data_IF_229037810704
#
_entry.id   IF_229037810704
#
_cell.length_a   1.000
_cell.length_b   1.000
_cell.length_c   1.000
_cell.angle_alpha   90.00
_cell.angle_beta   90.00
_cell.angle_gamma   90.00
#
_symmetry.space_group_name_H-M   'P 1'
#
loop_
_entity.id
_entity.type
_entity.pdbx_description
1 polymer ?
#
# COMPACT_ATOMS: atom_id res chain seq x y z
N UNK A 1 30.45 35.64 68.06
CA UNK A 1 29.11 36.06 67.33
C UNK A 1 29.45 35.50 65.65
N UNK A 2 29.25 34.42 65.45
CA UNK A 2 29.53 33.65 64.84
C UNK A 2 28.46 33.78 63.35
N UNK A 3 28.61 34.08 62.14
CA UNK A 3 27.60 34.53 61.11
C UNK A 3 27.78 32.52 60.47
N UNK A 4 26.21 31.88 60.19
CA UNK A 4 26.49 31.06 59.62
C UNK A 4 25.75 31.35 58.01
N UNK A 5 26.65 31.32 56.60
CA UNK A 5 26.43 31.20 55.71
C UNK A 5 25.86 29.80 55.42
N UNK A 6 24.38 30.34 54.74
CA UNK A 6 23.75 29.06 53.95
C UNK A 6 23.72 29.12 52.46
N UNK A 7 24.69 27.71 52.36
CA UNK A 7 24.98 27.69 50.78
C UNK A 7 23.43 27.06 50.16
N UNK A 8 22.77 27.64 49.47
CA UNK A 8 21.79 27.00 48.80
C UNK A 8 22.35 26.34 47.10
N UNK A 9 22.39 24.97 47.42
CA UNK A 9 22.58 24.34 46.27
C UNK A 9 21.72 24.26 44.66
N UNK A 10 21.46 25.04 43.81
CA UNK A 10 20.10 25.05 42.91
C UNK A 10 20.86 23.61 42.17
N UNK A 11 20.26 22.63 41.87
CA UNK A 11 19.86 21.77 41.43
C UNK A 11 19.47 21.80 39.87
N UNK A 12 20.37 22.02 39.09
CA UNK A 12 19.24 22.49 37.37
C UNK A 12 19.15 20.62 37.19
N UNK A 13 18.05 20.70 36.67
CA UNK A 13 17.58 19.57 35.88
C UNK A 13 17.41 19.72 34.68
N UNK A 14 18.28 19.09 34.35
CA UNK A 14 18.47 18.94 32.76
C UNK A 14 17.75 18.17 32.01
N UNK A 15 16.36 18.58 31.35
CA UNK A 15 15.85 17.74 31.10
C UNK A 15 16.53 17.82 29.13
N UNK A 16 16.43 16.33 28.98
CA UNK A 16 16.99 15.59 27.71
C UNK A 16 15.93 15.67 26.87
N UNK A 17 16.07 16.37 26.06
CA UNK A 17 15.08 16.16 24.93
C UNK A 17 15.03 15.03 24.34
N UNK A 18 13.81 14.31 24.21
CA UNK A 18 13.65 13.01 24.00
C UNK A 18 13.35 12.93 22.46
N UNK A 19 14.64 12.30 22.14
CA UNK A 19 14.36 12.57 20.37
C UNK A 19 13.12 11.82 19.75
N UNK A 20 12.27 11.90 19.49
CA UNK A 20 10.82 11.56 18.84
C UNK A 20 12.02 10.77 17.67
N UNK A 21 11.78 9.02 17.55
CA UNK A 21 12.09 8.24 16.84
C UNK A 21 10.97 8.14 15.84
N UNK A 22 11.33 9.33 14.55
CA UNK A 22 10.32 9.37 13.57
C UNK A 22 10.14 8.07 13.04
N UNK A 23 9.16 7.47 12.26
CA UNK A 23 9.28 6.53 11.45
C UNK A 23 10.01 6.48 9.60
N UNK A 24 10.79 5.46 9.41
CA UNK A 24 11.75 5.66 8.30
C UNK A 24 10.58 5.62 7.20
N UNK A 25 10.94 6.74 6.34
CA UNK A 25 10.09 6.67 4.90
C UNK A 25 10.63 5.80 3.76
N UNK A 26 10.03 5.28 3.19
CA UNK A 26 10.61 4.20 1.89
C UNK A 26 9.99 4.74 0.58
N UNK A 27 10.55 4.24 -0.30
CA UNK A 27 10.51 4.36 -1.35
C UNK A 27 10.14 3.00 -2.16
N UNK A 28 8.73 2.58 -2.82
CA UNK A 28 8.61 1.05 -3.02
C UNK A 28 9.65 1.26 -4.60
N UNK A 29 10.00 0.03 -4.83
CA UNK A 29 11.22 -0.41 -5.75
C UNK A 29 10.59 -0.87 -6.96
N UNK A 30 9.69 -0.01 -7.64
CA UNK A 30 8.67 -0.46 -8.60
C UNK A 30 9.48 -0.77 -10.40
N UNK A 31 10.84 0.32 -10.24
CA UNK A 31 11.54 0.52 -11.81
C UNK A 31 12.39 -0.89 -11.21
N UNK A 32 12.76 -1.44 -10.44
CA UNK A 32 13.76 -2.68 -10.39
C UNK A 32 12.59 -3.93 -10.35
N UNK A 33 11.34 -4.10 -10.58
CA UNK A 33 10.63 -5.14 -10.42
C UNK A 33 10.36 -5.86 -8.85
N UNK A 34 10.82 -5.28 -8.14
CA UNK A 34 10.84 -5.93 -6.79
C UNK A 34 9.53 -5.52 -6.29
N UNK A 35 8.68 -4.93 -7.08
CA UNK A 35 7.26 -4.43 -6.90
C UNK A 35 6.44 -5.15 -7.66
N UNK A 36 5.20 -5.54 -7.29
CA UNK A 36 4.11 -5.91 -8.62
C UNK A 36 2.82 -5.76 -7.75
N UNK A 37 1.65 -5.07 -8.79
CA UNK A 37 0.41 -5.21 -8.21
C UNK A 37 -0.71 -6.12 -9.23
N UNK A 38 -1.34 -7.17 -8.92
CA UNK A 38 -1.73 -8.27 -9.40
C UNK A 38 -3.14 -8.55 -8.82
N UNK A 39 -4.22 -8.84 -10.19
CA UNK A 39 -5.35 -8.95 -10.00
C UNK A 39 -5.51 -10.33 -10.47
N UNK A 40 -6.40 -10.96 -9.74
CA UNK A 40 -7.27 -12.37 -10.38
C UNK A 40 -8.58 -12.31 -10.33
N UNK A 41 -9.30 -12.77 -11.61
CA UNK A 41 -11.11 -12.30 -11.89
C UNK A 41 -11.34 -13.76 -11.93
N UNK A 42 -12.40 -14.36 -11.85
CA UNK A 42 -13.05 -15.92 -12.21
C UNK A 42 -13.78 -15.50 -13.50
N UNK A 43 -13.06 -16.64 -14.76
CA UNK A 43 -13.84 -16.18 -15.77
C UNK A 43 -14.47 -17.56 -15.81
N UNK A 44 -15.97 -17.48 -15.71
CA UNK A 44 -17.31 -18.36 -15.99
C UNK A 44 -17.47 -19.15 -14.97
N UNK A 45 -16.38 -18.76 -13.84
CA UNK A 45 -16.24 -20.30 -12.63
C UNK A 45 -15.44 -21.48 -13.24
N UNK A 46 -14.75 -21.58 -14.81
CA UNK A 46 -14.06 -22.59 -15.36
C UNK A 46 -12.17 -22.42 -14.73
N UNK A 47 -12.01 -21.11 -15.03
CA UNK A 47 -10.77 -20.81 -14.70
C UNK A 47 -10.42 -19.25 -14.35
N UNK A 48 -9.27 -19.00 -14.29
CA UNK A 48 -9.30 -17.36 -14.06
C UNK A 48 -8.58 -16.47 -14.96
N UNK A 49 -8.37 -15.24 -14.96
CA UNK A 49 -8.14 -14.07 -15.50
C UNK A 49 -6.66 -13.49 -14.10
N UNK A 50 -5.77 -13.72 -14.90
CA UNK A 50 -4.78 -12.38 -13.92
C UNK A 50 -4.64 -11.90 -14.72
N UNK A 51 -4.00 -10.59 -14.17
CA UNK A 51 -2.98 -9.16 -14.63
C UNK A 51 -2.60 -8.51 -13.77
N UNK A 52 -2.01 -7.85 -14.10
CA UNK A 52 -1.23 -6.87 -13.74
C UNK A 52 -1.09 -5.18 -13.74
N UNK A 53 -0.87 -4.58 -13.31
CA UNK A 53 -0.62 -3.12 -13.73
C UNK A 53 1.07 -2.90 -13.68
N UNK A 54 1.68 -2.53 -14.28
CA UNK A 54 3.33 -2.79 -14.62
C UNK A 54 3.52 -1.26 -14.31
N UNK A 55 3.20 -0.30 -14.38
CA UNK A 55 3.93 1.22 -14.03
C UNK A 55 2.74 1.93 -13.17
N UNK A 56 3.79 1.80 -11.54
CA UNK A 56 3.28 2.55 -10.75
C UNK A 56 4.31 2.90 -9.83
N UNK A 57 3.98 3.83 -8.81
CA UNK A 57 4.62 4.44 -7.86
C UNK A 57 4.19 4.29 -6.98
N UNK A 58 5.49 4.60 -5.30
CA UNK A 58 4.72 4.52 -4.09
C UNK A 58 5.86 4.38 -3.19
N UNK A 59 5.29 5.07 -2.00
CA UNK A 59 6.12 5.27 -0.49
C UNK A 59 4.77 5.27 0.58
N UNK A 60 6.17 4.28 1.37
CA UNK A 60 5.83 4.16 3.06
C UNK A 60 6.19 4.66 3.73
N UNK A 61 5.69 4.76 5.12
CA UNK A 61 6.49 4.82 6.68
C UNK A 61 6.46 3.60 7.25
N UNK A 62 7.37 3.04 7.86
CA UNK A 62 7.48 1.74 8.99
C UNK A 62 8.39 2.03 10.08
N UNK A 63 7.76 1.55 11.08
CA UNK A 63 8.34 1.66 12.57
C UNK A 63 8.03 0.51 13.23
N UNK A 64 8.61 -0.27 13.32
CA UNK A 64 8.68 -1.59 14.05
C UNK A 64 7.86 -1.45 15.27
N UNK A 65 8.51 -0.05 16.32
CA UNK A 65 7.97 0.18 17.29
C UNK A 65 6.95 0.71 17.52
N UNK A 66 6.30 1.03 16.28
CA UNK A 66 4.79 1.59 16.07
C UNK A 66 4.15 1.79 15.06
N UNK A 67 3.40 -0.04 15.11
CA UNK A 67 2.71 -0.01 13.49
C UNK A 67 1.82 0.58 13.19
N UNK A 68 0.72 1.33 14.32
CA UNK A 68 -0.43 2.15 14.12
C UNK A 68 0.30 3.31 13.08
N UNK A 69 1.78 3.79 13.51
CA UNK A 69 1.74 5.36 12.36
C UNK A 69 2.02 4.74 11.37
N UNK A 70 2.54 3.41 10.71
CA UNK A 70 2.24 3.08 9.24
C UNK A 70 1.38 3.35 8.18
N UNK A 71 2.12 4.13 7.22
CA UNK A 71 1.21 4.45 5.91
C UNK A 71 2.00 4.36 4.76
N UNK A 72 1.06 3.77 3.82
CA UNK A 72 1.45 3.87 2.80
C UNK A 72 0.33 4.62 1.32
N UNK A 73 1.60 5.16 0.26
CA UNK A 73 0.49 5.83 -0.38
C UNK A 73 0.96 5.56 -1.97
N UNK A 74 0.68 4.80 -2.76
CA UNK A 74 0.29 3.99 -4.50
C UNK A 74 -0.15 4.82 -5.15
N UNK A 75 0.14 5.19 -6.38
CA UNK A 75 0.05 5.83 -7.66
C UNK A 75 0.02 4.35 -8.74
N UNK A 76 -0.90 4.52 -9.58
CA UNK A 76 -0.91 3.15 -10.83
C UNK A 76 -1.66 4.03 -11.92
N UNK A 77 -0.87 3.85 -12.92
CA UNK A 77 -0.89 4.37 -14.33
C UNK A 77 -2.09 2.61 -14.72
N UNK A 78 -3.06 3.43 -15.10
CA UNK A 78 -4.30 2.37 -15.46
C UNK A 78 -4.14 1.84 -16.88
N UNK A 79 -3.15 2.44 -18.04
CA UNK A 79 -3.17 2.16 -19.25
C UNK A 79 -1.55 1.06 -19.02
N UNK A 80 -1.35 0.98 -17.83
CA UNK A 80 0.15 -0.27 -17.92
C UNK A 80 -0.80 -1.51 -17.41
N UNK A 81 -2.14 -1.95 -17.62
CA UNK A 81 -2.33 -3.13 -17.67
C UNK A 81 -1.88 -4.23 -18.39
N UNK A 82 -1.72 -5.04 -17.58
CA UNK A 82 -1.41 -5.79 -18.91
C UNK A 82 -1.90 -7.86 -18.30
N UNK A 83 -2.75 -8.50 -18.77
CA UNK A 83 -3.06 -9.67 -19.33
C UNK A 83 -2.78 -10.91 -19.67
N UNK A 84 -1.85 -10.69 -20.65
CA UNK A 84 -0.89 -11.61 -21.06
C UNK A 84 -1.80 -11.68 -22.85
N UNK A 85 -2.89 -10.52 -23.25
CA UNK A 85 -3.61 -11.10 -23.70
C UNK A 85 -4.35 -9.44 -24.57
N UNK A 86 -3.55 -9.19 -25.25
CA UNK A 86 -3.62 -7.44 -25.89
C UNK A 86 -4.97 -7.04 -26.81
N UNK A 87 -5.66 -8.11 -27.15
CA UNK A 87 -7.60 -7.59 -27.43
C UNK A 87 -8.12 -7.74 -26.09
N UNK A 88 -8.16 -8.60 -25.05
CA UNK A 88 -8.76 -8.05 -23.94
C UNK A 88 -8.10 -6.93 -22.94
N UNK A 89 -6.65 -6.96 -23.35
CA UNK A 89 -6.16 -5.34 -22.59
C UNK A 89 -7.14 -4.35 -22.92
N UNK A 90 -6.92 -4.25 -24.24
CA UNK A 90 -8.08 -3.00 -25.10
C UNK A 90 -9.22 -2.90 -24.36
N UNK A 91 -10.00 -4.16 -24.08
CA UNK A 91 -11.49 -4.41 -24.00
C UNK A 91 -11.75 -3.45 -22.90
N UNK A 92 -11.07 -4.11 -21.82
CA UNK A 92 -10.65 -4.03 -20.66
C UNK A 92 -10.42 -2.25 -20.13
N UNK A 93 -9.59 -1.77 -21.14
CA UNK A 93 -9.00 -0.29 -20.64
C UNK A 93 -10.15 0.70 -21.50
N UNK A 94 -11.20 0.00 -22.52
CA UNK A 94 -12.32 0.62 -23.12
C UNK A 94 -13.18 1.45 -22.11
N UNK A 95 -14.08 1.88 -23.01
CA UNK A 95 -14.99 2.77 -21.93
C UNK A 95 -16.64 1.62 -21.38
N UNK A 96 -16.06 0.29 -22.15
CA UNK A 96 -16.78 -0.19 -21.42
C UNK A 96 -16.78 -1.16 -20.28
N UNK A 97 -15.40 -0.55 -19.73
CA UNK A 97 -15.18 -1.00 -18.16
C UNK A 97 -14.08 0.24 -17.55
N UNK A 98 -12.71 -0.02 -17.75
CA UNK A 98 -11.90 0.74 -16.97
C UNK A 98 -12.11 2.36 -17.91
N UNK A 99 -12.29 3.24 -18.96
CA UNK A 99 -12.64 4.11 -19.48
C UNK A 99 -11.53 4.85 -18.98
N UNK A 100 -10.06 4.13 -19.47
CA UNK A 100 -9.01 4.99 -19.14
C UNK A 100 -8.71 6.01 -19.64
N UNK A 101 -9.30 6.48 -20.96
CA UNK A 101 -9.60 8.02 -21.84
C UNK A 101 -10.32 8.85 -20.23
N UNK A 102 -10.92 8.67 -19.99
CA UNK A 102 -11.21 9.52 -18.66
C UNK A 102 -10.84 9.42 -17.03
N UNK A 103 -10.67 8.12 -16.87
CA UNK A 103 -9.70 7.62 -15.48
C UNK A 103 -7.99 7.43 -15.88
N UNK A 104 -7.34 7.66 -16.19
CA UNK A 104 -5.94 6.94 -16.49
C UNK A 104 -5.61 6.57 -15.62
N UNK A 105 -5.48 7.38 -14.04
CA UNK A 105 -4.99 6.67 -12.53
C UNK A 105 -5.71 6.00 -12.20
N UNK A 106 -4.99 5.05 -10.86
CA UNK A 106 -5.64 4.75 -10.10
C UNK A 106 -5.40 4.90 -8.30
N UNK A 107 -5.35 4.97 -7.89
CA UNK A 107 -4.32 5.22 -6.16
C UNK A 107 -4.89 4.86 -5.09
N UNK A 108 -3.99 4.34 -3.89
CA UNK A 108 -4.44 3.80 -2.58
C UNK A 108 -3.58 4.75 -1.61
N UNK A 109 -4.15 5.66 -0.49
CA UNK A 109 -4.15 5.88 0.38
C UNK A 109 -4.46 5.29 1.96
N UNK A 110 -3.41 5.16 2.60
CA UNK A 110 -3.92 4.78 3.64
C UNK A 110 -4.42 5.34 4.62
N UNK A 111 -5.47 5.07 5.54
CA UNK A 111 -5.83 5.87 6.34
C UNK A 111 -5.68 4.99 8.16
N UNK A 112 -5.26 3.63 7.90
CA UNK A 112 -4.81 3.05 9.34
C UNK A 112 -4.63 1.78 9.43
N UNK A 113 -3.68 1.36 10.10
CA UNK A 113 -3.27 -0.20 10.19
C UNK A 113 -4.00 -0.61 11.55
N UNK A 114 -4.15 -1.87 11.69
CA UNK A 114 -4.14 -2.54 13.05
C UNK A 114 -3.50 -3.83 12.96
N UNK A 115 -2.47 -3.57 13.80
CA UNK A 115 -1.64 -5.19 13.96
C UNK A 115 -2.47 -6.17 14.44
N UNK A 116 -2.07 -7.58 13.94
CA UNK A 116 -3.14 -8.66 14.37
C UNK A 116 -2.19 -9.49 14.78
N UNK A 117 -0.82 -9.85 14.36
CA UNK A 117 0.04 -10.94 14.56
C UNK A 117 1.49 -9.92 14.69
N UNK A 118 2.37 -11.05 15.16
CA UNK A 118 3.73 -11.08 14.37
C UNK A 118 3.97 -10.83 12.93
N UNK A 119 4.04 -9.55 12.09
CA UNK A 119 3.99 -8.81 11.15
C UNK A 119 3.01 -8.80 10.45
N UNK A 120 1.76 -9.22 10.85
CA UNK A 120 0.78 -9.18 10.19
C UNK A 120 -0.42 -8.14 10.89
N UNK A 121 -0.76 -7.73 9.82
CA UNK A 121 -2.30 -6.80 10.10
C UNK A 121 -3.33 -6.39 9.12
N UNK A 122 -3.96 -5.37 9.76
CA UNK A 122 -4.88 -5.11 8.16
C UNK A 122 -5.11 -3.25 8.20
N UNK A 123 -4.97 -3.15 7.09
CA UNK A 123 -4.36 -1.79 6.21
C UNK A 123 -5.64 -1.68 5.84
N UNK A 124 -6.05 -0.44 6.42
CA UNK A 124 -7.39 0.45 6.02
C UNK A 124 -6.86 1.57 5.17
N UNK A 125 -7.96 1.74 4.10
CA UNK A 125 -7.48 2.82 3.13
C UNK A 125 -8.46 3.20 2.11
N UNK A 126 -8.33 4.34 1.15
CA UNK A 126 -8.95 4.93 0.56
C UNK A 126 -8.64 4.78 -1.21
N UNK A 127 -9.30 3.76 -1.64
CA UNK A 127 -9.04 2.95 -2.82
C UNK A 127 -9.55 3.88 -4.30
N UNK A 128 -8.80 4.70 -5.19
CA UNK A 128 -9.70 5.50 -5.62
C UNK A 128 -9.50 4.73 -7.27
N UNK A 129 -10.10 3.83 -8.17
CA UNK A 129 -10.46 3.43 -9.15
C UNK A 129 -11.60 3.87 -10.06
N UNK A 130 -11.36 3.65 -11.29
CA UNK A 130 -12.40 4.31 -12.41
C UNK A 130 -13.44 5.80 -11.87
N UNK A 131 -12.53 6.87 -11.11
CA UNK A 131 -12.88 8.06 -10.63
C UNK A 131 -13.65 8.13 -9.18
N UNK A 132 -14.27 6.48 -8.97
CA UNK A 132 -15.03 6.68 -7.89
C UNK A 132 -13.77 5.90 -6.54
N UNK A 133 -13.68 6.48 -5.32
CA UNK A 133 -12.99 6.36 -4.19
C UNK A 133 -14.18 5.76 -2.77
N UNK A 134 -13.64 4.09 -2.40
CA UNK A 134 -14.30 3.83 -1.51
C UNK A 134 -13.22 3.39 -0.77
N UNK A 135 -13.35 3.02 0.61
CA UNK A 135 -12.71 2.61 1.42
C UNK A 135 -12.30 0.80 1.58
N UNK A 136 -10.95 0.54 1.42
CA UNK A 136 -11.08 -1.09 1.82
C UNK A 136 -10.18 -1.38 2.86
N UNK A 137 -10.04 -2.92 2.75
CA UNK A 137 -9.33 -3.33 4.03
C UNK A 137 -8.39 -4.30 3.34
N UNK A 138 -7.14 -4.27 3.36
CA UNK A 138 -6.34 -5.60 3.18
C UNK A 138 -5.67 -5.98 4.17
N UNK A 139 -5.44 -7.27 4.50
CA UNK A 139 -4.75 -7.91 4.79
C UNK A 139 -3.44 -8.13 4.27
N UNK A 140 -2.20 -7.55 5.39
CA UNK A 140 -0.99 -7.31 4.93
C UNK A 140 0.07 -8.02 6.08
N UNK A 141 1.08 -8.48 5.40
CA UNK A 141 1.85 -9.52 6.18
C UNK A 141 3.34 -8.86 5.76
N UNK A 142 4.44 -8.45 6.78
CA UNK A 142 5.75 -8.47 6.93
C UNK A 142 6.54 -9.35 6.45
N UNK A 143 6.58 -9.40 4.95
CA UNK A 143 7.93 -10.76 4.39
C UNK A 143 9.18 -11.05 5.30
N UNK A 144 9.90 -9.40 5.23
CA UNK A 144 10.94 -9.10 6.18
C UNK A 144 11.52 -7.69 5.79
N UNK A 145 12.91 -7.67 6.55
CA UNK A 145 13.75 -6.31 6.01
C UNK A 145 14.99 -6.56 6.62
N UNK A 146 16.07 -5.70 5.73
CA UNK A 146 17.32 -5.97 5.89
C UNK A 146 18.50 -4.66 5.32
N UNK A 147 19.81 -4.29 5.54
CA UNK A 147 20.51 -4.54 4.97
C UNK A 147 20.45 -5.01 3.54
N UNK A 148 20.93 -4.12 2.35
CA UNK A 148 20.91 -5.06 0.90
C UNK A 148 22.04 -4.84 0.45
N UNK A 149 22.07 -5.60 -0.39
CA UNK A 149 23.95 -5.68 -1.14
C UNK A 149 24.34 -4.45 -1.45
N UNK A 150 23.90 -3.17 -1.91
CA UNK A 150 24.05 -2.21 -2.40
C UNK A 150 23.96 -0.80 -1.58
N UNK A 151 24.16 -1.50 0.00
CA UNK A 151 24.28 -0.62 1.20
C UNK A 151 22.97 0.48 1.35
N UNK A 152 21.87 -0.17 0.76
CA UNK A 152 20.41 0.72 1.07
C UNK A 152 20.00 -0.39 2.13
N UNK A 153 18.67 -0.01 2.70
CA UNK A 153 18.02 -0.67 3.70
C UNK A 153 16.54 -0.94 3.06
N UNK A 154 16.55 -2.40 3.10
CA UNK A 154 14.55 -2.44 2.27
C UNK A 154 13.90 -2.79 3.94
N UNK A 155 13.00 -3.40 3.27
CA UNK A 155 11.51 -3.28 3.94
C UNK A 155 10.27 -4.26 3.07
N UNK A 156 10.30 -5.26 3.13
CA UNK A 156 9.14 -6.41 2.26
C UNK A 156 7.77 -6.47 2.83
N UNK A 157 6.60 -5.92 2.13
CA UNK A 157 5.26 -6.39 2.85
C UNK A 157 4.61 -7.25 1.19
N UNK A 158 3.52 -7.98 1.86
CA UNK A 158 2.26 -8.08 0.68
C UNK A 158 0.98 -7.92 1.41
N UNK A 159 -0.04 -7.67 0.67
CA UNK A 159 -1.23 -7.59 0.88
C UNK A 159 -2.31 -7.82 0.04
N UNK A 160 -3.29 -8.31 0.30
CA UNK A 160 -4.81 -8.90 -0.32
C UNK A 160 -6.04 -8.32 0.04
N UNK A 161 -7.14 -8.29 -0.85
CA UNK A 161 -8.31 -7.89 -0.83
C UNK A 161 -9.36 -8.30 -1.83
N UNK A 162 -10.23 -8.63 -1.52
CA UNK A 162 -11.34 -8.29 -2.76
C UNK A 162 -11.91 -6.93 -3.05
N UNK A 163 -12.46 -6.76 -4.53
CA UNK A 163 -13.04 -5.76 -4.44
C UNK A 163 -14.21 -6.41 -5.38
N UNK A 164 -15.67 -5.51 -5.12
CA UNK A 164 -16.57 -5.64 -5.97
C UNK A 164 -16.38 -4.44 -6.84
N UNK A 165 -16.48 -5.03 -8.38
CA UNK A 165 -16.21 -3.89 -9.39
C UNK A 165 -17.69 -2.77 -9.43
N UNK A 166 -18.59 -3.15 -9.31
CA UNK A 166 -19.70 -1.97 -8.82
C UNK A 166 -19.25 -1.16 -8.16
N UNK A 167 -18.95 -1.45 -7.01
CA UNK A 167 -18.47 -0.26 -6.10
C UNK A 167 -17.96 0.77 -7.05
N UNK A 168 -16.85 0.93 -7.96
CA UNK A 168 -16.41 1.60 -8.62
C UNK A 168 -17.39 2.03 -10.12
N UNK A 169 -18.69 1.98 -10.30
CA UNK A 169 -18.95 2.24 -11.36
C UNK A 169 -18.85 1.51 -12.48
N UNK A 170 -18.27 0.27 -12.35
CA UNK A 170 -17.73 -0.55 -13.25
C UNK A 170 -18.69 -1.42 -13.56
N UNK A 171 -19.62 -1.68 -14.82
CA UNK A 171 -20.93 -2.21 -14.82
C UNK A 171 -20.36 -3.83 -15.77
N UNK A 172 -20.45 -4.17 -14.44
CA UNK A 172 -20.59 -5.93 -14.25
C UNK A 172 -21.89 -6.28 -14.63
N UNK A 173 -23.47 -6.44 -14.58
CA UNK A 173 -24.14 -6.47 -14.21
C UNK A 173 -24.88 -7.57 -15.40
N UNK A 174 -24.21 -7.87 -16.51
CA UNK A 174 -24.83 -8.60 -17.88
C UNK A 174 -23.63 -9.92 -17.08
N UNK A 175 -22.80 -10.12 -16.02
CA UNK A 175 -21.63 -10.81 -16.02
C UNK A 175 -21.92 -11.99 -14.69
N UNK A 176 -21.79 -13.48 -14.65
CA UNK A 176 -22.15 -14.28 -13.86
C UNK A 176 -21.88 -13.46 -12.40
N UNK A 177 -22.20 -13.85 -11.04
CA UNK A 177 -21.79 -13.10 -9.96
C UNK A 177 -20.26 -13.37 -9.82
N UNK A 178 -19.77 -14.73 -10.32
CA UNK A 178 -18.29 -15.16 -9.38
C UNK A 178 -17.80 -14.48 -10.84
N UNK A 179 -17.71 -13.26 -11.56
CA UNK A 179 -16.80 -12.42 -12.75
C UNK A 179 -17.26 -11.33 -11.71
N UNK A 180 -18.18 -10.78 -11.19
CA UNK A 180 -18.16 -9.54 -10.37
C UNK A 180 -17.22 -8.59 -9.12
N UNK A 181 -16.61 -10.06 -8.60
CA UNK A 181 -15.30 -9.79 -7.87
C UNK A 181 -14.41 -9.76 -8.17
N UNK A 182 -13.50 -9.10 -8.05
CA UNK A 182 -11.84 -9.32 -7.90
C UNK A 182 -10.97 -9.15 -6.57
N UNK A 183 -10.08 -10.03 -7.00
CA UNK A 183 -9.08 -10.23 -5.89
C UNK A 183 -8.25 -9.62 -6.26
N UNK A 184 -7.22 -8.90 -5.25
CA UNK A 184 -6.18 -7.99 -5.21
C UNK A 184 -5.21 -8.51 -4.42
N UNK A 185 -3.81 -8.63 -5.32
CA UNK A 185 -3.07 -8.65 -4.26
C UNK A 185 -1.35 -7.61 -4.77
N UNK A 186 -0.72 -7.47 -3.62
CA UNK A 186 0.24 -6.85 -4.21
C UNK A 186 0.94 -7.09 -3.11
N UNK A 187 2.62 -6.95 -4.03
CA UNK A 187 3.57 -7.43 -3.24
C UNK A 187 4.98 -6.38 -3.46
N UNK A 188 5.56 -5.36 -2.45
CA UNK A 188 5.98 -4.55 -3.03
C UNK A 188 7.92 -4.89 -1.90
N UNK A 189 9.25 -4.55 -2.03
CA UNK A 189 10.29 -4.09 -1.68
C UNK A 189 9.94 -2.16 -1.36
N UNK A 190 10.48 -1.91 -0.37
CA UNK A 190 10.98 -0.34 -0.18
C UNK A 190 12.01 -0.08 0.28
N UNK A 191 12.88 1.06 -0.63
CA UNK A 191 14.18 0.93 -0.06
C UNK A 191 14.26 2.61 0.57
N UNK A 192 14.89 2.55 1.73
CA UNK A 192 14.55 3.28 3.05
C UNK A 192 15.83 4.76 2.41
N UNK A 193 15.02 5.96 2.59
CA UNK A 193 15.65 7.03 2.10
C UNK A 193 16.35 7.89 3.53
#
# INVERSE_FOLDING_TARGET
MFKKTTIAALTATALLPLAQVQAAEYVIDSENQHAFIQFKISHLGYSYIIGTFDDFTGQFTYDPENLEAASVKINVDVNSLDTAHAERDKHILSDDFLAVGEYPEASFVSTGFEPSGEGQGKLTGDLTLHGVTQPITMQVEHIGGGEDPWGGYRQGFEGSTTLELADYDIDVSKFPPVMQELELYVVFEGVRQ
#
